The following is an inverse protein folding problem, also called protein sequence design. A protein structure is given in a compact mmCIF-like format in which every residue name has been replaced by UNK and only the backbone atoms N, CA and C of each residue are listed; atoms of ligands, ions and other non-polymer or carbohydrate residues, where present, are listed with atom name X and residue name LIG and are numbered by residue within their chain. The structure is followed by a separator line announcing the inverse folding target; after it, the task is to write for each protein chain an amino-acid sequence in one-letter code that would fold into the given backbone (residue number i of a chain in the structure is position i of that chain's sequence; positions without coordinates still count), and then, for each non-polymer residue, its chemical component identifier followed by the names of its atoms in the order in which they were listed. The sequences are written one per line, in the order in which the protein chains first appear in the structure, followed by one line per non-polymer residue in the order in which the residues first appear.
data_IF_824968605288
#
_entry.id   IF_824968605288
#
_cell.length_a   1.000
_cell.length_b   1.000
_cell.length_c   1.000
_cell.angle_alpha   90.00
_cell.angle_beta   90.00
_cell.angle_gamma   90.00
#
_symmetry.space_group_name_H-M   'P 1'
#
loop_
_entity.id
_entity.type
_entity.pdbx_description
1 polymer ?
#
# COMPACT_ATOMS: atom_id res chain seq x y z
N UNK A 1 -2.29 53.30 -11.22
CA UNK A 1 -3.36 52.30 -10.33
C UNK A 1 -2.78 50.70 -11.21
N UNK A 2 -2.18 50.29 -10.18
CA UNK A 2 -1.88 48.60 -10.36
C UNK A 2 -3.19 48.15 -10.85
N UNK A 3 -3.54 47.21 -12.08
CA UNK A 3 -4.07 46.50 -12.14
C UNK A 3 -3.54 44.93 -11.30
N UNK A 4 -3.56 44.37 -10.12
CA UNK A 4 -2.99 43.49 -9.28
C UNK A 4 -4.16 42.43 -9.52
N UNK A 5 -4.27 41.61 -10.69
CA UNK A 5 -4.96 40.30 -11.10
C UNK A 5 -5.46 40.14 -9.64
N UNK A 6 -6.28 40.05 -9.57
CA UNK A 6 -7.72 39.21 -8.74
C UNK A 6 -7.70 38.18 -9.20
N UNK A 7 -7.33 36.58 -9.14
CA UNK A 7 -7.56 35.70 -9.53
C UNK A 7 -8.90 35.55 -8.94
N UNK A 8 -9.26 35.15 -9.81
CA UNK A 8 -11.08 34.81 -9.26
C UNK A 8 -10.80 33.65 -8.27
N UNK A 9 -12.01 33.81 -7.30
CA UNK A 9 -12.16 32.81 -6.13
C UNK A 9 -11.81 31.26 -6.74
N UNK A 10 -12.56 31.10 -8.06
CA UNK A 10 -12.44 29.69 -8.81
C UNK A 10 -11.19 29.45 -9.10
N UNK A 11 -10.23 29.72 -9.47
CA UNK A 11 -8.89 29.86 -9.91
C UNK A 11 -8.31 29.50 -8.84
N UNK A 12 -8.31 29.70 -7.44
CA UNK A 12 -7.69 29.46 -6.67
C UNK A 12 -8.30 28.19 -5.80
N UNK A 13 -9.27 27.92 -5.79
CA UNK A 13 -9.82 26.90 -5.82
C UNK A 13 -9.09 26.19 -6.51
N UNK A 14 -8.79 25.91 -7.94
CA UNK A 14 -8.14 24.69 -8.23
C UNK A 14 -6.75 25.07 -8.99
N UNK A 15 -6.63 25.61 -8.05
CA UNK A 15 -4.87 25.52 -7.72
C UNK A 15 -4.50 24.66 -6.75
N UNK A 16 -5.19 25.42 -5.26
CA UNK A 16 -5.48 24.04 -4.03
C UNK A 16 -5.78 22.87 -4.64
N UNK A 17 -6.54 22.48 -5.48
CA UNK A 17 -6.89 21.16 -6.32
C UNK A 17 -6.03 20.71 -6.85
N UNK A 18 -5.51 21.43 -7.66
CA UNK A 18 -4.49 20.74 -8.59
C UNK A 18 -3.13 20.89 -7.77
N UNK A 19 -2.79 20.86 -6.37
CA UNK A 19 -1.50 20.66 -5.68
C UNK A 19 -2.07 19.40 -4.58
N UNK A 20 -3.30 19.40 -4.49
CA UNK A 20 -3.48 18.17 -3.48
C UNK A 20 -4.70 17.05 -4.32
N UNK A 21 -3.67 15.96 -4.46
CA UNK A 21 -4.63 15.05 -4.73
C UNK A 21 -3.98 14.04 -4.16
N UNK A 22 -4.78 13.04 -3.93
CA UNK A 22 -4.60 11.38 -3.26
C UNK A 22 -5.52 10.56 -3.91
N UNK A 23 -5.11 9.69 -4.40
CA UNK A 23 -6.11 8.25 -5.19
C UNK A 23 -5.30 7.10 -4.71
N UNK A 24 -6.55 6.90 -4.36
CA UNK A 24 -6.13 5.28 -4.03
C UNK A 24 -6.59 4.24 -4.70
N UNK A 25 -5.52 3.14 -5.42
CA UNK A 25 -6.11 2.19 -5.98
C UNK A 25 -6.71 0.81 -5.32
N UNK A 26 -7.75 0.45 -5.57
CA UNK A 26 -8.24 -0.77 -5.18
C UNK A 26 -8.09 -2.03 -6.26
N UNK A 27 -8.45 -2.95 -6.26
CA UNK A 27 -8.31 -4.66 -7.36
C UNK A 27 -8.21 -5.70 -6.13
N UNK A 28 -8.47 -6.56 -6.88
CA UNK A 28 -8.39 -7.75 -6.52
C UNK A 28 -6.56 -7.92 -6.50
N UNK A 29 -6.02 -9.31 -6.04
CA UNK A 29 -5.03 -9.96 -6.39
C UNK A 29 -4.95 -10.04 -7.82
N UNK A 30 -3.33 -9.34 -8.09
CA UNK A 30 -3.19 -9.21 -9.13
C UNK A 30 -3.49 -8.49 -10.67
N UNK A 31 -4.36 -7.07 -9.91
CA UNK A 31 -5.21 -6.41 -10.80
C UNK A 31 -4.44 -5.46 -11.49
N UNK A 32 -3.01 -4.97 -11.33
CA UNK A 32 -2.10 -4.41 -11.51
C UNK A 32 -1.89 -3.02 -10.51
N UNK A 33 -2.19 -2.83 -9.56
CA UNK A 33 -2.35 -1.49 -8.76
C UNK A 33 -1.32 -1.08 -8.37
N UNK A 34 -0.27 -1.99 -8.11
CA UNK A 34 1.01 -1.55 -8.06
C UNK A 34 1.60 -1.68 -9.26
N UNK A 35 1.44 -1.21 -9.99
CA UNK A 35 2.03 -1.35 -11.37
C UNK A 35 1.51 -0.06 -12.05
N UNK A 36 -0.04 -0.07 -11.52
CA UNK A 36 -0.33 1.39 -12.19
C UNK A 36 0.57 2.31 -10.91
N UNK A 37 0.42 2.25 -9.76
CA UNK A 37 1.07 3.10 -8.55
C UNK A 37 2.17 3.91 -9.21
N UNK A 38 3.42 2.62 -9.28
CA UNK A 38 4.31 3.13 -10.35
C UNK A 38 4.74 3.59 -11.58
N UNK A 39 3.93 3.34 -12.46
CA UNK A 39 3.65 4.52 -13.49
C UNK A 39 3.40 6.16 -13.22
N UNK A 40 2.73 5.87 -12.08
CA UNK A 40 1.80 6.98 -11.73
C UNK A 40 2.84 8.07 -10.89
N UNK A 41 4.15 6.92 -10.19
CA UNK A 41 5.06 7.64 -9.70
C UNK A 41 6.19 8.09 -10.84
N UNK A 42 6.01 7.94 -12.09
CA UNK A 42 7.17 8.50 -12.70
C UNK A 42 6.79 9.35 -13.80
N UNK A 43 8.00 10.38 -14.21
CA UNK A 43 7.65 11.52 -15.09
C UNK A 43 6.97 11.00 -16.77
N UNK A 44 5.79 11.80 -17.17
CA UNK A 44 4.99 11.44 -18.18
C UNK A 44 6.02 10.94 -19.40
N UNK A 45 7.21 11.53 -19.61
CA UNK A 45 8.40 11.11 -20.83
C UNK A 45 8.35 9.66 -20.72
N UNK A 46 8.18 9.04 -19.86
CA UNK A 46 8.90 7.76 -18.91
C UNK A 46 7.54 6.47 -19.33
N UNK A 47 6.30 7.09 -19.57
CA UNK A 47 4.95 6.14 -19.62
C UNK A 47 4.89 6.03 -20.59
N UNK A 48 6.05 4.96 -21.45
CA UNK A 48 6.59 3.72 -22.72
C UNK A 48 5.31 3.40 -23.22
N UNK A 49 4.01 2.74 -22.26
CA UNK A 49 2.72 2.11 -23.14
C UNK A 49 1.83 3.60 -24.04
N UNK A 50 1.97 4.93 -23.24
CA UNK A 50 1.04 6.16 -23.81
C UNK A 50 1.53 6.59 -25.06
N UNK A 51 0.74 6.32 -26.63
CA UNK A 51 0.38 6.46 -27.22
C UNK A 51 0.82 8.38 -27.75
N UNK A 52 0.61 8.26 -28.64
CA UNK A 52 0.39 9.81 -28.87
C UNK A 52 -1.20 9.59 -30.02
N UNK A 53 -1.76 10.88 -29.57
CA UNK A 53 -3.36 11.45 -30.33
C UNK A 53 -3.02 10.58 -31.58
N UNK A 54 -2.29 10.89 -32.06
CA UNK A 54 -2.06 10.52 -34.19
C UNK A 54 -1.75 9.48 -34.17
N UNK A 55 -1.60 8.68 -32.93
CA UNK A 55 -1.22 7.28 -33.15
C UNK A 55 -2.14 6.52 -33.04
N UNK A 56 -3.06 6.65 -32.02
CA UNK A 56 -4.36 6.15 -31.71
C UNK A 56 -5.59 6.36 -32.97
N UNK A 57 -5.82 7.54 -33.76
CA UNK A 57 -6.11 7.97 -34.79
C UNK A 57 -6.38 7.26 -35.99
N UNK A 58 -5.17 6.52 -36.14
CA UNK A 58 -4.72 5.90 -37.39
C UNK A 58 -5.33 4.50 -37.35
N UNK A 59 -5.56 3.55 -36.05
CA UNK A 59 -6.07 2.48 -35.94
C UNK A 59 -7.36 2.85 -35.62
N UNK A 60 -7.68 3.77 -35.22
CA UNK A 60 -9.25 3.66 -35.33
C UNK A 60 -10.30 4.02 -36.63
N UNK A 61 -9.38 4.14 -37.71
CA UNK A 61 -9.80 4.31 -39.51
C UNK A 61 -10.58 3.03 -39.39
N UNK A 62 -10.07 1.82 -39.15
CA UNK A 62 -10.56 0.25 -39.06
C UNK A 62 -12.01 0.19 -38.32
N UNK A 63 -12.42 0.93 -36.90
CA UNK A 63 -12.74 0.65 -36.20
C UNK A 63 -13.49 2.22 -36.22
N UNK A 64 -15.14 1.56 -37.06
CA UNK A 64 -16.22 2.50 -37.24
C UNK A 64 -16.69 3.97 -36.48
N UNK A 65 -16.59 5.01 -36.59
CA UNK A 65 -17.48 6.84 -36.62
C UNK A 65 -17.57 6.66 -35.25
N UNK A 66 -17.25 5.52 -34.35
CA UNK A 66 -17.83 5.84 -32.63
C UNK A 66 -16.76 6.82 -31.92
N UNK A 67 -16.86 7.39 -31.95
CA UNK A 67 -16.09 8.64 -30.55
C UNK A 67 -15.04 9.42 -30.41
N UNK A 68 -15.51 10.58 -31.56
CA UNK A 68 -14.74 11.32 -31.61
C UNK A 68 -14.71 12.38 -30.17
N UNK A 69 -15.58 12.09 -29.16
CA UNK A 69 -15.52 12.01 -27.60
C UNK A 69 -14.29 11.74 -26.70
N UNK A 70 -14.41 10.28 -27.56
CA UNK A 70 -13.22 9.78 -26.91
C UNK A 70 -11.88 9.97 -26.92
N UNK A 71 -11.87 10.25 -28.61
CA UNK A 71 -10.37 10.81 -29.21
C UNK A 71 -10.42 12.14 -28.70
N UNK A 72 -11.11 12.67 -28.75
CA UNK A 72 -11.39 14.42 -27.82
C UNK A 72 -10.57 14.47 -26.39
N UNK A 73 -11.24 13.58 -25.34
CA UNK A 73 -10.85 13.29 -24.44
C UNK A 73 -9.41 13.03 -24.10
N UNK A 74 -8.88 11.33 -25.33
CA UNK A 74 -7.51 11.55 -25.11
C UNK A 74 -6.66 12.51 -25.56
N UNK A 75 -6.65 13.04 -26.30
CA UNK A 75 -6.08 14.45 -26.86
C UNK A 75 -5.88 15.36 -25.66
N UNK A 76 -7.00 16.15 -25.26
CA UNK A 76 -7.11 16.45 -23.75
C UNK A 76 -5.88 16.01 -22.62
N UNK A 77 -6.44 14.49 -22.08
CA UNK A 77 -5.66 14.30 -21.42
C UNK A 77 -3.92 14.16 -21.72
N UNK A 78 -3.81 13.75 -22.75
CA UNK A 78 -2.57 13.38 -23.12
C UNK A 78 -2.03 14.82 -23.36
N UNK A 79 -2.43 16.18 -23.88
CA UNK A 79 -1.84 17.27 -23.55
C UNK A 79 -1.59 18.59 -22.31
N UNK A 80 -2.40 17.63 -21.44
CA UNK A 80 -2.51 18.02 -20.14
C UNK A 80 -1.13 17.72 -19.33
N UNK A 81 -1.41 15.92 -19.42
CA UNK A 81 -0.14 15.08 -18.87
C UNK A 81 1.19 15.26 -19.23
N UNK A 82 1.54 15.61 -20.58
CA UNK A 82 2.90 15.84 -21.54
C UNK A 82 2.99 17.30 -21.14
N UNK A 83 2.86 18.35 -20.50
CA UNK A 83 2.84 19.42 -20.47
C UNK A 83 2.85 20.07 -18.48
N UNK A 84 1.92 19.34 -17.89
CA UNK A 84 1.64 19.40 -16.39
C UNK A 84 1.99 18.72 -15.46
N UNK A 85 1.91 17.47 -16.21
CA UNK A 85 2.20 16.04 -14.96
C UNK A 85 3.36 16.19 -13.91
N UNK A 86 2.75 16.11 -12.96
CA UNK A 86 3.76 15.86 -11.61
C UNK A 86 3.57 14.72 -11.07
N UNK A 87 4.57 14.09 -10.91
CA UNK A 87 5.04 12.45 -10.52
C UNK A 87 3.71 12.30 -9.19
N UNK A 88 3.36 11.61 -8.74
CA UNK A 88 2.58 10.71 -7.11
C UNK A 88 3.61 10.40 -6.48
N UNK A 89 3.78 10.67 -5.21
CA UNK A 89 4.48 9.51 -3.89
C UNK A 89 3.92 8.63 -4.10
N UNK A 90 4.24 7.35 -3.87
CA UNK A 90 3.68 6.18 -3.45
C UNK A 90 3.20 5.76 -2.31
N UNK A 91 2.41 5.46 -1.68
CA UNK A 91 1.82 4.74 0.03
C UNK A 91 1.73 3.45 -0.51
N UNK A 92 2.65 2.67 -0.24
CA UNK A 92 2.16 0.83 -0.35
C UNK A 92 1.48 0.85 0.79
N UNK A 93 0.47 0.31 0.86
CA UNK A 93 -0.37 -0.26 2.13
C UNK A 93 0.45 -0.97 2.69
N UNK A 94 1.10 -1.90 2.14
CA UNK A 94 1.74 -3.08 3.22
C UNK A 94 3.27 -2.57 3.68
N UNK A 95 3.72 -1.63 2.99
CA UNK A 95 4.70 -0.86 3.89
C UNK A 95 4.26 0.20 5.22
N UNK A 96 3.06 0.50 5.48
CA UNK A 96 2.40 1.33 6.37
C UNK A 96 2.36 0.62 7.45
N UNK A 97 1.43 -0.63 7.29
CA UNK A 97 1.32 -2.36 7.85
C UNK A 97 2.98 -2.46 8.77
N UNK A 98 3.56 -2.39 7.92
CA UNK A 98 4.93 -2.78 8.59
C UNK A 98 5.60 -1.82 9.66
N UNK A 99 5.73 -0.19 8.79
CA UNK A 99 5.65 0.42 9.31
C UNK A 99 5.25 0.56 11.35
N UNK A 100 3.83 0.07 11.29
CA UNK A 100 3.57 0.27 12.27
C UNK A 100 3.30 -1.17 13.13
N UNK A 101 3.74 -2.03 12.59
CA UNK A 101 4.17 -3.51 13.05
C UNK A 101 5.95 -3.01 13.97
N UNK A 102 6.76 -2.36 13.29
CA UNK A 102 8.17 -2.66 13.90
C UNK A 102 8.07 -0.79 14.74
N UNK A 103 7.62 -0.26 14.25
CA UNK A 103 7.14 1.05 16.07
C UNK A 103 6.74 0.81 17.08
N UNK A 104 5.63 -0.32 17.21
CA UNK A 104 5.19 -1.37 18.32
C UNK A 104 6.06 -1.98 18.79
N UNK A 105 6.61 -2.68 18.09
CA UNK A 105 8.05 -3.98 18.48
C UNK A 105 9.41 -2.91 19.41
N UNK A 106 9.40 -1.86 18.44
CA UNK A 106 10.27 -1.18 19.16
C UNK A 106 10.19 -0.60 20.68
N UNK A 107 9.07 -0.54 21.30
CA UNK A 107 9.02 -0.93 23.02
C UNK A 107 10.23 -1.07 23.56
N UNK A 108 10.90 -2.32 22.86
CA UNK A 108 11.60 -3.51 24.12
C UNK A 108 12.99 -1.96 23.99
N UNK A 109 13.69 -2.43 25.12
CA UNK A 109 15.04 -1.50 25.08
C UNK A 109 16.18 -2.13 24.62
N UNK A 110 16.42 -3.52 23.84
CA UNK A 110 17.16 -4.09 23.05
C UNK A 110 17.01 -4.87 21.52
N UNK A 111 17.89 -4.31 20.63
CA UNK A 111 17.91 -4.38 19.32
C UNK A 111 17.70 -6.10 19.27
N UNK A 112 18.06 -6.94 19.89
CA UNK A 112 18.37 -8.49 19.90
C UNK A 112 16.29 -8.46 20.39
N UNK A 113 16.55 -8.12 21.63
CA UNK A 113 14.77 -7.98 21.30
C UNK A 113 13.85 -7.77 20.54
N UNK A 114 13.78 -6.84 19.77
CA UNK A 114 13.14 -6.20 18.52
C UNK A 114 13.16 -7.24 17.90
N UNK A 115 14.46 -7.69 17.19
CA UNK A 115 14.76 -8.96 16.18
C UNK A 115 13.97 -10.26 16.38
N UNK A 116 13.58 -10.42 17.88
CA UNK A 116 13.17 -11.66 18.25
C UNK A 116 11.94 -11.88 18.15
N UNK A 117 11.23 -10.50 18.61
CA UNK A 117 9.60 -10.12 17.84
C UNK A 117 9.57 -10.07 16.67
N UNK A 118 9.90 -9.63 15.89
CA UNK A 118 9.97 -9.57 14.54
C UNK A 118 9.60 -10.78 13.91
N UNK A 119 10.97 -11.69 14.29
CA UNK A 119 11.03 -13.51 14.12
C UNK A 119 9.93 -13.84 14.60
N UNK A 120 9.34 -13.87 15.80
CA UNK A 120 8.31 -14.39 16.28
C UNK A 120 7.04 -14.08 15.65
N UNK A 121 7.14 -12.75 15.16
CA UNK A 121 5.48 -12.44 14.78
C UNK A 121 5.90 -13.51 13.36
N UNK A 122 6.25 -13.73 12.35
CA UNK A 122 6.64 -14.15 11.23
C UNK A 122 6.12 -15.73 11.40
N UNK A 123 6.96 -16.57 12.15
CA UNK A 123 6.33 -17.88 12.56
C UNK A 123 5.24 -17.93 12.94
N UNK A 124 4.74 -17.15 13.74
CA UNK A 124 3.47 -16.95 14.45
C UNK A 124 2.03 -16.88 13.25
N UNK A 125 2.49 -16.08 12.35
CA UNK A 125 2.00 -15.74 10.88
C UNK A 125 1.64 -17.10 9.97
N UNK A 126 2.68 -17.56 10.08
CA UNK A 126 2.65 -18.80 9.59
C UNK A 126 2.39 -19.95 10.11
N UNK A 127 2.72 -20.31 11.38
CA UNK A 127 2.19 -21.85 12.28
C UNK A 127 1.25 -21.93 12.42
N UNK A 128 0.43 -20.98 12.56
CA UNK A 128 -1.19 -21.09 13.66
C UNK A 128 -1.78 -20.96 12.60
N UNK A 129 -2.47 -21.20 11.63
CA UNK A 129 -3.22 -21.05 10.88
C UNK A 129 -4.38 -22.28 10.60
N UNK A 130 -4.19 -22.54 9.88
CA UNK A 130 -5.02 -23.87 9.51
C UNK A 130 -4.47 -25.44 9.52
N UNK A 131 -5.74 -26.10 10.23
CA UNK A 131 -5.36 -27.59 9.92
C UNK A 131 -5.29 -28.40 9.19
N UNK A 132 -5.49 -27.40 7.88
CA UNK A 132 -5.71 -28.00 6.26
C UNK A 132 -4.69 -27.14 5.93
N UNK A 133 -3.72 -26.06 6.28
CA UNK A 133 -2.18 -26.09 5.33
C UNK A 133 -1.42 -27.40 5.17
N UNK A 134 -0.65 -27.93 4.12
CA UNK A 134 -0.13 -28.07 4.50
C UNK A 134 1.32 -28.21 4.85
N UNK A 135 1.84 -29.10 5.31
CA UNK A 135 2.74 -28.90 6.74
C UNK A 135 4.00 -28.52 5.91
N UNK A 136 4.28 -28.84 4.99
CA UNK A 136 5.17 -27.64 4.03
C UNK A 136 5.40 -26.76 4.08
N UNK A 137 4.09 -26.08 4.11
CA UNK A 137 3.77 -24.35 3.96
C UNK A 137 4.38 -23.71 5.08
N UNK A 138 4.31 -24.60 6.53
CA UNK A 138 4.66 -23.98 7.67
C UNK A 138 6.49 -23.92 8.04
N UNK A 139 7.25 -24.76 6.86
CA UNK A 139 8.42 -25.05 7.62
C UNK A 139 9.49 -24.08 6.73
N UNK A 140 9.18 -23.63 5.59
CA UNK A 140 9.89 -22.45 4.96
C UNK A 140 9.76 -21.17 5.20
N UNK A 141 9.11 -20.16 6.27
CA UNK A 141 9.04 -19.18 6.23
C UNK A 141 9.41 -18.83 7.67
N UNK A 142 10.31 -19.38 8.35
CA UNK A 142 11.43 -18.99 9.57
C UNK A 142 12.41 -17.91 9.21
N UNK A 143 12.45 -16.61 9.90
CA UNK A 143 13.90 -15.62 9.62
C UNK A 143 14.15 -16.05 10.22
N UNK A 144 15.37 -16.08 10.42
CA UNK A 144 16.48 -15.87 11.75
C UNK A 144 17.17 -14.54 11.80
N UNK A 145 17.49 -14.19 13.19
CA UNK A 145 17.86 -12.26 13.01
C UNK A 145 18.66 -12.03 12.30
N UNK A 146 19.72 -12.96 12.11
CA UNK A 146 21.05 -12.45 10.83
C UNK A 146 20.32 -12.35 9.43
N UNK A 147 19.00 -13.32 9.04
CA UNK A 147 18.80 -12.88 7.89
C UNK A 147 17.58 -11.81 7.66
N UNK A 148 17.33 -11.26 8.96
CA UNK A 148 16.32 -9.81 9.04
C UNK A 148 17.56 -8.80 9.08
N UNK A 149 19.12 -8.78 9.59
CA UNK A 149 19.42 -7.94 9.73
C UNK A 149 20.12 -7.93 8.04
N UNK A 150 20.44 -9.09 7.45
CA UNK A 150 20.88 -9.13 5.93
C UNK A 150 19.99 -8.56 4.92
N UNK A 151 18.75 -8.49 5.44
CA UNK A 151 17.03 -7.80 4.32
C UNK A 151 17.51 -6.19 5.09
N UNK A 152 18.31 -5.45 5.44
CA UNK A 152 18.42 -4.34 6.26
C UNK A 152 17.79 -3.66 7.67
N UNK A 153 17.19 -4.60 8.55
CA UNK A 153 17.19 -4.25 9.54
C UNK A 153 17.57 -3.89 10.45
N UNK A 154 18.78 -3.01 10.26
CA UNK A 154 19.61 -2.86 11.42
C UNK A 154 19.44 -1.91 12.00
N UNK A 155 20.07 -1.87 13.55
CA UNK A 155 20.00 -0.81 14.35
C UNK A 155 19.75 0.38 14.26
N UNK A 156 20.19 0.85 13.27
CA UNK A 156 19.90 2.86 12.73
C UNK A 156 18.17 2.75 12.57
N UNK A 157 17.93 1.63 11.75
CA UNK A 157 16.41 1.58 11.85
C UNK A 157 15.70 1.59 12.82
N UNK A 158 16.31 0.57 13.63
CA UNK A 158 15.47 0.29 15.15
C UNK A 158 15.57 1.30 15.82
N UNK A 159 16.36 2.13 15.62
CA UNK A 159 16.68 3.25 16.21
C UNK A 159 15.70 4.41 16.23
N UNK A 160 15.16 4.30 15.10
CA UNK A 160 14.57 5.20 14.40
C UNK A 160 13.10 4.79 14.72
N UNK A 161 12.39 3.62 14.55
CA UNK A 161 11.42 2.78 15.07
C UNK A 161 11.17 3.23 16.77
N UNK A 162 12.18 3.37 17.62
CA UNK A 162 12.58 3.59 19.04
C UNK A 162 11.69 5.03 19.34
N UNK A 163 12.25 5.93 18.51
CA UNK A 163 12.15 7.65 18.82
C UNK A 163 10.63 7.41 18.52
N UNK A 164 10.42 7.01 17.12
CA UNK A 164 9.00 6.88 16.57
C UNK A 164 7.80 6.89 18.04
N UNK A 165 7.98 5.66 18.55
CA UNK A 165 7.66 4.87 19.29
C UNK A 165 7.85 5.70 20.90
N UNK A 166 8.50 6.57 21.18
CA UNK A 166 8.52 7.31 22.26
C UNK A 166 8.28 8.94 22.36
N UNK A 167 8.00 9.09 20.73
CA UNK A 167 7.17 10.08 20.58
C UNK A 167 5.73 10.07 20.60
N UNK A 168 5.35 8.87 20.34
CA UNK A 168 3.75 8.17 20.15
C UNK A 168 3.38 8.68 21.70
N UNK A 169 4.43 7.56 22.59
CA UNK A 169 3.78 7.25 24.08
C UNK A 169 3.87 9.00 25.30
N UNK A 170 4.54 9.80 24.66
CA UNK A 170 4.89 11.02 24.93
C UNK A 170 3.38 12.07 24.61
N UNK A 171 3.04 12.06 26.06
CA UNK A 171 1.68 12.76 25.98
C UNK A 171 1.51 14.09 26.07
N UNK A 172 2.63 15.03 25.91
CA UNK A 172 2.66 16.29 26.21
C UNK A 172 2.76 17.23 24.89
N UNK A 173 3.55 16.36 23.82
CA UNK A 173 3.87 17.20 22.37
C UNK A 173 3.89 16.63 21.27
N UNK A 174 2.58 15.56 20.83
CA UNK A 174 3.00 14.64 20.23
C UNK A 174 2.37 14.79 18.40
N UNK A 175 1.25 15.11 18.05
CA UNK A 175 0.65 15.03 16.96
C UNK A 175 1.54 15.18 15.94
N UNK A 176 1.85 16.18 16.04
CA UNK A 176 3.18 17.55 14.85
C UNK A 176 3.99 16.71 14.61
N UNK A 177 5.08 16.52 15.98
CA UNK A 177 6.19 15.99 16.03
C UNK A 177 6.42 14.15 15.20
N UNK A 178 5.40 13.83 15.65
CA UNK A 178 4.96 12.44 15.24
C UNK A 178 4.62 11.97 13.82
N UNK A 179 3.78 13.07 13.39
CA UNK A 179 3.95 12.84 11.71
C UNK A 179 4.98 13.77 10.99
N UNK A 180 5.63 14.15 11.45
CA UNK A 180 7.29 14.49 10.73
C UNK A 180 7.90 13.31 10.83
N UNK A 181 8.19 12.88 11.70
CA UNK A 181 8.79 12.00 11.85
C UNK A 181 8.25 10.41 11.18
N UNK A 182 6.92 10.19 11.58
CA UNK A 182 6.70 8.97 10.36
C UNK A 182 6.57 8.96 9.43
N UNK A 183 6.56 10.60 8.59
CA UNK A 183 6.71 10.68 7.20
C UNK A 183 8.45 10.32 7.17
N UNK A 184 9.07 10.80 7.35
CA UNK A 184 10.79 10.84 7.80
C UNK A 184 10.80 9.36 7.44
N UNK A 185 10.76 8.49 8.63
CA UNK A 185 10.82 6.91 8.35
C UNK A 185 10.46 6.56 6.80
N UNK A 186 8.91 7.11 6.34
CA UNK A 186 8.03 6.50 5.62
C UNK A 186 9.21 6.53 4.39
N UNK A 187 9.72 7.66 4.05
CA UNK A 187 10.46 8.12 2.97
C UNK A 187 11.63 7.78 3.43
N UNK A 188 12.44 7.03 3.78
CA UNK A 188 13.60 6.77 4.29
C UNK A 188 13.96 5.42 3.11
N UNK A 189 14.99 5.81 2.40
CA UNK A 189 15.97 4.68 1.54
C UNK A 189 16.24 3.48 2.26
N UNK A 190 16.94 3.70 3.42
CA UNK A 190 16.77 2.62 4.50
C UNK A 190 15.52 1.63 4.36
N UNK A 191 14.43 2.21 5.21
CA UNK A 191 13.24 1.84 5.01
C UNK A 191 12.65 1.24 4.18
N UNK A 192 12.60 2.03 3.22
CA UNK A 192 12.23 1.59 1.60
C UNK A 192 13.13 0.36 1.24
N UNK A 193 14.17 0.11 1.23
CA UNK A 193 15.08 -0.63 0.76
C UNK A 193 14.58 -1.91 1.57
N UNK A 194 14.83 -2.01 2.85
CA UNK A 194 14.23 -2.94 4.00
C UNK A 194 12.82 -3.87 3.48
N UNK A 195 12.02 -2.83 3.39
CA UNK A 195 10.45 -3.12 2.65
C UNK A 195 10.89 -4.00 1.45
N UNK A 196 11.49 -3.54 0.33
CA UNK A 196 11.48 -4.25 -0.76
C UNK A 196 12.31 -5.48 -0.82
N UNK A 197 13.14 -5.58 -0.09
CA UNK A 197 14.11 -7.04 0.61
C UNK A 197 12.85 -7.69 0.88
N UNK A 198 12.48 -7.54 1.78
CA UNK A 198 11.77 -8.10 3.00
C UNK A 198 10.26 -9.00 2.16
N UNK A 199 9.75 -8.04 1.10
CA UNK A 199 8.83 -9.04 0.50
C UNK A 199 9.34 -9.53 -0.58
N UNK A 200 10.37 -9.14 -1.27
CA UNK A 200 11.06 -9.96 -2.10
C UNK A 200 11.06 -11.38 -2.01
N UNK A 201 12.01 -11.69 -0.12
CA UNK A 201 12.12 -12.42 -0.10
C UNK A 201 11.23 -13.16 0.33
N UNK A 202 9.76 -12.68 1.16
CA UNK A 202 9.04 -13.59 1.43
C UNK A 202 8.18 -14.41 0.01
N UNK A 203 8.51 -13.33 -1.31
CA UNK A 203 7.65 -14.49 -2.00
C UNK A 203 8.90 -15.20 -2.87
N UNK A 204 10.21 -14.72 -2.76
CA UNK A 204 11.19 -15.84 -2.89
C UNK A 204 11.04 -17.18 -2.55
N UNK A 205 11.02 -17.47 -1.24
CA UNK A 205 10.26 -18.63 -0.38
C UNK A 205 9.20 -19.09 -0.90
N UNK A 206 7.76 -18.23 -0.70
CA UNK A 206 6.92 -18.61 -1.23
C UNK A 206 6.18 -17.92 -1.84
N UNK A 207 5.83 -17.89 -3.61
CA UNK A 207 5.24 -16.79 -4.02
C UNK A 207 4.07 -16.42 -3.40
N UNK A 208 3.01 -16.71 -2.31
CA UNK A 208 2.23 -16.21 -2.30
C UNK A 208 2.34 -15.78 -0.46
N UNK A 209 3.38 -15.92 0.54
CA UNK A 209 3.65 -15.62 1.87
C UNK A 209 3.50 -14.36 2.16
N UNK A 210 3.99 -13.77 0.57
CA UNK A 210 3.57 -12.11 1.18
C UNK A 210 2.25 -11.40 0.88
N UNK A 211 1.58 -12.45 0.12
CA UNK A 211 0.23 -11.89 0.39
C UNK A 211 -0.67 -12.24 1.47
N UNK A 212 -0.58 -13.75 1.68
CA UNK A 212 -0.97 -14.31 2.85
C UNK A 212 -0.13 -13.33 4.36
N UNK A 213 0.88 -13.08 4.34
CA UNK A 213 1.10 -12.05 5.78
C UNK A 213 0.76 -11.01 5.68
N UNK A 214 0.41 -9.61 4.18
CA UNK A 214 0.12 -8.63 4.88
C UNK A 214 -1.41 -8.87 5.03
N UNK A 215 -2.07 -9.66 4.45
CA UNK A 215 -3.57 -10.13 4.79
C UNK A 215 -3.90 -10.38 6.30
N UNK A 216 -2.96 -10.83 6.64
CA UNK A 216 -2.87 -11.83 8.11
C UNK A 216 -2.81 -10.56 9.33
N UNK A 217 -2.03 -10.14 8.74
CA UNK A 217 -1.18 -8.77 9.37
C UNK A 217 -2.29 -7.01 9.39
N UNK A 218 -2.97 -7.25 8.01
CA UNK A 218 -3.92 -6.19 8.41
C UNK A 218 -5.10 -6.63 8.99
N UNK A 219 -5.62 -7.89 8.90
CA UNK A 219 -6.55 -7.96 9.81
C UNK A 219 -6.44 -8.50 11.19
N UNK A 220 -5.44 -8.73 11.63
CA UNK A 220 -5.06 -8.74 12.90
C UNK A 220 -4.85 -7.25 13.77
N UNK A 221 -4.19 -6.22 13.24
CA UNK A 221 -4.44 -5.30 13.09
C UNK A 221 -5.89 -4.06 13.34
N UNK A 222 -6.46 -4.08 12.15
CA UNK A 222 -7.92 -3.97 12.22
C UNK A 222 -9.00 -4.42 13.52
N UNK A 223 -8.65 -5.65 13.56
CA UNK A 223 -9.56 -6.29 14.51
C UNK A 223 -9.23 -5.95 16.31
N UNK A 224 -8.16 -5.59 16.46
CA UNK A 224 -7.42 -5.72 17.85
C UNK A 224 -6.26 -4.43 17.40
N UNK A 225 -5.87 -3.75 16.88
CA UNK A 225 -4.76 -2.57 17.30
C UNK A 225 -3.48 -3.50 17.19
N UNK A 226 -3.54 -5.25 17.17
CA UNK A 226 -2.32 -5.88 17.78
C UNK A 226 -1.60 -6.71 16.35
N UNK A 227 -0.34 -6.39 16.10
CA UNK A 227 -0.07 -7.58 14.86
C UNK A 227 0.26 -9.01 15.33
N UNK A 228 0.11 -9.56 16.36
CA UNK A 228 0.48 -10.07 16.90
C UNK A 228 -1.20 -11.11 16.82
N UNK A 229 -1.67 -10.53 17.21
CA UNK A 229 -3.22 -11.16 17.05
C UNK A 229 -3.54 -12.36 16.10
N UNK A 230 -4.10 -13.72 16.62
CA UNK A 230 -4.66 -14.66 15.42
C UNK A 230 -6.26 -13.85 15.44
N UNK A 231 -7.14 -13.63 14.79
CA UNK A 231 -8.21 -13.35 14.37
C UNK A 231 -8.69 -14.17 13.90
N UNK A 232 -9.53 -14.95 15.21
CA UNK A 232 -10.50 -16.16 15.03
C UNK A 232 -12.01 -15.74 15.10
N UNK A 233 -12.98 -16.04 14.49
CA UNK A 233 -14.01 -15.69 14.74
C UNK A 233 -14.99 -15.22 15.73
N UNK A 234 -13.94 -16.35 16.75
CA UNK A 234 -14.73 -15.58 18.39
C UNK A 234 -13.63 -14.87 19.32
N UNK A 235 -12.60 -14.21 18.51
CA UNK A 235 -12.10 -12.75 19.30
C UNK A 235 -12.76 -11.74 19.16
N UNK A 236 -12.91 -11.03 19.99
CA UNK A 236 -13.28 -10.05 20.17
C UNK A 236 -12.97 -8.67 18.99
N UNK A 237 -13.93 -8.40 18.35
CA UNK A 237 -13.75 -7.37 17.69
C UNK A 237 -13.74 -6.32 17.98
N UNK A 238 -12.96 -5.44 18.05
CA UNK A 238 -13.20 -3.56 18.52
C UNK A 238 -12.76 -2.48 17.66
N UNK A 239 -14.00 -2.19 17.20
CA UNK A 239 -14.04 -1.31 15.87
C UNK A 239 -13.40 -0.47 15.97
N UNK A 240 -12.36 -0.16 16.81
CA UNK A 240 -11.92 1.72 17.39
C UNK A 240 -10.50 0.96 15.98
N UNK A 241 -10.19 0.05 16.09
CA UNK A 241 -9.01 -0.13 15.13
C UNK A 241 -9.20 -0.57 13.77
N UNK A 242 -10.08 -0.61 13.08
CA UNK A 242 -10.92 -0.16 11.66
C UNK A 242 -9.92 0.72 10.96
N UNK A 243 -9.29 1.70 11.24
CA UNK A 243 -8.89 3.09 11.23
C UNK A 243 -7.52 3.04 10.88
N UNK A 244 -6.95 2.08 12.01
CA UNK A 244 -5.70 2.56 12.78
C UNK A 244 -4.77 3.12 11.39
N UNK A 245 -4.48 2.14 10.07
CA UNK A 245 -3.94 1.91 9.34
C UNK A 245 -4.23 3.18 8.20
N UNK A 246 -5.12 3.58 8.19
CA UNK A 246 -5.97 4.54 6.88
C UNK A 246 -5.20 5.57 8.17
N UNK A 247 -5.32 6.01 9.09
CA UNK A 247 -4.74 7.42 10.07
C UNK A 247 -3.80 7.09 10.34
N UNK A 248 -2.56 6.25 9.98
CA UNK A 248 -1.45 6.38 9.97
C UNK A 248 -0.78 6.93 8.18
N UNK A 249 -1.71 6.52 7.30
CA UNK A 249 -1.56 6.40 5.96
C UNK A 249 -1.76 8.39 5.99
N UNK A 250 -3.01 8.83 6.73
CA UNK A 250 -3.44 10.29 6.99
C UNK A 250 -2.20 10.71 7.61
N UNK A 251 -1.56 9.99 8.47
CA UNK A 251 -0.63 11.17 9.27
C UNK A 251 0.69 11.13 8.37
N UNK A 252 1.21 10.25 7.23
CA UNK A 252 2.17 10.71 6.79
C UNK A 252 1.84 11.87 5.55
N UNK A 253 0.38 11.76 4.97
CA UNK A 253 0.57 12.77 4.22
C UNK A 253 0.71 14.44 5.07
N UNK A 254 -0.10 14.10 5.98
CA UNK A 254 0.16 15.71 6.54
C UNK A 254 1.28 15.53 7.33
N UNK A 255 2.14 14.79 7.52
CA UNK A 255 3.66 15.08 7.93
C UNK A 255 4.58 15.73 6.45
N UNK A 256 3.93 15.31 5.35
CA UNK A 256 4.17 15.59 4.10
C UNK A 256 4.42 17.08 3.97
N UNK A 257 3.29 17.26 3.93
CA UNK A 257 2.91 18.84 4.01
C UNK A 257 3.52 19.79 4.82
N UNK A 258 3.82 18.97 6.12
CA UNK A 258 4.68 19.48 7.29
C UNK A 258 5.93 19.93 7.33
N UNK A 259 6.75 19.09 6.43
CA UNK A 259 8.37 18.55 6.22
C UNK A 259 8.49 19.19 4.87
N UNK A 260 7.38 19.58 3.64
CA UNK A 260 7.70 20.44 2.44
C UNK A 260 6.16 20.85 2.30
N UNK A 261 6.69 21.97 2.73
CA UNK A 261 5.03 22.83 2.70
C UNK A 261 4.61 23.52 1.09
N UNK A 262 6.17 23.87 0.59
CA UNK A 262 6.27 24.29 -1.14
C UNK A 262 6.11 23.41 -1.76
N UNK A 263 6.67 22.16 -1.83
CA UNK A 263 5.81 20.71 -2.55
C UNK A 263 4.56 20.63 -2.52
N UNK A 264 4.31 19.85 -4.47
CA UNK A 264 3.08 19.14 -4.90
C UNK A 264 3.10 18.18 -3.81
N UNK A 265 1.45 17.65 -3.30
CA UNK A 265 1.25 16.81 -2.68
C UNK A 265 0.10 16.07 -3.31
N UNK A 266 0.86 15.25 -3.96
CA UNK A 266 0.33 14.49 -4.91
C UNK A 266 0.72 12.67 -4.36
N UNK A 267 -0.04 12.13 -4.10
CA UNK A 267 -0.18 10.39 -3.62
C UNK A 267 -0.74 9.54 -4.02
N UNK A 268 -0.67 8.28 -4.30
CA UNK A 268 -1.20 7.03 -4.62
C UNK A 268 -1.17 6.28 -4.09
N UNK A 269 -2.01 5.58 -3.13
CA UNK A 269 -2.81 4.99 -2.11
C UNK A 269 -2.35 3.68 -2.56
N UNK A 270 -1.45 2.63 -2.78
CA UNK A 270 -1.19 0.94 -3.71
C UNK A 270 -2.21 0.44 -2.67
N UNK A 271 -3.01 -0.31 -3.36
CA UNK A 271 -4.01 -1.50 -2.74
C UNK A 271 -4.61 -1.47 -1.54
N UNK A 272 -5.46 -0.71 -1.30
CA UNK A 272 -6.29 -0.20 -0.12
C UNK A 272 -7.58 -1.18 -0.60
N UNK A 273 -8.44 -1.97 0.85
CA UNK A 273 -9.02 -3.06 0.30
C UNK A 273 -10.28 -3.20 0.95
N UNK A 274 -10.75 -1.87 2.14
CA UNK A 274 -11.64 -1.65 2.71
C UNK A 274 -12.33 -0.45 2.50
N UNK A 275 -13.70 -0.79 2.00
CA UNK A 275 -14.17 0.23 1.60
C UNK A 275 -14.71 1.53 2.48
N UNK A 276 -14.44 0.75 3.88
CA UNK A 276 -14.58 1.83 5.52
C UNK A 276 -13.28 2.76 4.95
N UNK A 277 -12.13 2.42 5.24
CA UNK A 277 -11.04 3.24 4.54
C UNK A 277 -11.14 4.16 3.79
N UNK A 278 -11.42 3.72 2.52
CA UNK A 278 -11.71 4.76 1.12
C UNK A 278 -12.85 5.29 2.02
N UNK A 279 -13.86 5.85 2.50
CA UNK A 279 -14.82 6.17 3.28
C UNK A 279 -14.01 7.65 4.20
N UNK A 280 -13.65 7.11 4.80
CA UNK A 280 -12.38 7.10 5.68
C UNK A 280 -11.82 8.73 5.49
N UNK A 281 -10.77 8.43 4.08
CA UNK A 281 -10.34 9.29 3.10
C UNK A 281 -11.01 10.37 2.09
N UNK A 282 -12.18 9.60 1.92
CA UNK A 282 -13.20 10.72 1.51
C UNK A 282 -14.09 11.68 2.08
N UNK A 283 -13.84 11.51 2.96
CA UNK A 283 -15.22 12.36 4.03
C UNK A 283 -13.40 13.59 4.26
N UNK A 284 -11.84 13.23 4.20
CA UNK A 284 -11.48 13.83 4.94
C UNK A 284 -10.41 14.75 3.40
N UNK A 285 -10.45 14.37 2.45
CA UNK A 285 -10.05 14.89 1.54
C UNK A 285 -10.83 15.51 0.12
N UNK A 286 -11.15 16.65 0.08
CA UNK A 286 -11.89 17.10 -1.53
C UNK A 286 -11.50 16.64 -2.56
N UNK A 287 -9.98 16.86 -2.48
CA UNK A 287 -9.37 16.02 -3.67
C UNK A 287 -8.82 14.24 -3.50
N UNK A 288 -9.77 13.70 -2.80
CA UNK A 288 -9.04 12.22 -3.38
C UNK A 288 -10.36 11.93 -4.44
N UNK A 289 -9.76 10.30 -4.79
CA UNK A 289 -10.12 9.45 -6.21
C UNK A 289 -9.92 8.37 -5.36
N UNK A 290 -10.80 7.40 -5.56
CA UNK A 290 -10.78 6.12 -5.55
C UNK A 290 -10.82 5.31 -7.14
N UNK A 291 -9.84 4.61 -7.30
CA UNK A 291 -9.72 4.04 -8.94
C UNK A 291 -9.76 2.43 -8.50
N UNK A 292 -10.74 1.70 -8.96
CA UNK A 292 -11.12 0.17 -8.87
C UNK A 292 -10.19 -0.25 -10.40
N UNK A 293 -9.64 -1.49 -10.21
CA UNK A 293 -8.60 -1.46 -11.02
C UNK A 293 -9.00 -3.61 -11.25
N UNK A 294 -9.57 -3.91 -12.64
CA UNK A 294 -10.06 -4.94 -12.92
C UNK A 294 -9.16 -5.53 -14.25
N UNK A 295 -8.92 -6.80 -14.07
CA UNK A 295 -8.26 -7.65 -15.13
C UNK A 295 -8.84 -8.75 -15.77
N UNK A 296 -9.28 -8.25 -16.79
CA UNK A 296 -10.10 -9.57 -17.67
C UNK A 296 -9.00 -10.87 -17.64
N UNK A 297 -9.51 -11.80 -17.02
CA UNK A 297 -9.68 -12.89 -16.58
C UNK A 297 -8.89 -13.94 -16.61
N UNK A 298 -8.19 -13.96 -17.80
CA UNK A 298 -7.02 -15.07 -17.81
C UNK A 298 -5.91 -14.67 -17.10
N UNK A 299 -5.01 -14.10 -16.77
CA UNK A 299 -4.11 -13.64 -15.51
C UNK A 299 -4.55 -14.45 -14.73
N UNK A 300 -5.76 -13.74 -13.87
CA UNK A 300 -6.86 -14.03 -12.80
C UNK A 300 -6.36 -15.76 -12.29
N UNK A 301 -7.19 -16.31 -13.61
CA UNK A 301 -6.87 -17.97 -13.69
C UNK A 301 -5.44 -18.28 -13.50
N UNK A 302 -4.92 -17.68 -13.82
CA UNK A 302 -3.20 -18.26 -13.68
C UNK A 302 -2.86 -18.02 -11.88
N UNK A 303 -2.74 -16.71 -11.61
CA UNK A 303 -2.43 -16.49 -10.06
C UNK A 303 -3.35 -17.13 -9.35
N UNK A 304 -4.86 -18.06 -9.96
CA UNK A 304 -5.62 -18.56 -8.77
C UNK A 304 -5.03 -20.33 -8.48
N UNK A 305 -4.65 -20.40 -10.07
CA UNK A 305 -3.96 -21.48 -10.28
C UNK A 305 -2.60 -22.24 -9.53
N UNK A 306 -1.75 -20.80 -9.41
CA UNK A 306 -0.45 -21.04 -8.74
C UNK A 306 -0.72 -20.52 -7.35
N UNK A 307 -2.04 -20.31 -6.66
CA UNK A 307 -2.32 -19.87 -5.16
C UNK A 307 -2.63 -21.61 -4.80
N UNK A 308 -3.77 -22.01 -5.84
CA UNK A 308 -4.18 -23.67 -5.21
C UNK A 308 -3.22 -24.27 -5.14
N UNK A 309 -2.18 -24.66 -6.54
CA UNK A 309 -1.09 -25.36 -5.90
C UNK A 309 -0.17 -24.94 -5.37
N UNK A 310 0.05 -24.28 -4.86
CA UNK A 310 1.46 -24.06 -3.79
C UNK A 310 0.81 -23.80 -2.07
N UNK A 311 -0.31 -23.41 -1.75
CA UNK A 311 -1.42 -23.67 -0.73
C UNK A 311 -1.87 -24.74 -0.60
N UNK A 312 -2.24 -25.60 -1.29
CA UNK A 312 -2.92 -26.56 -1.02
C UNK A 312 -2.30 -28.23 -1.89
N UNK A 313 -1.40 -28.04 -2.28
CA UNK A 313 -1.10 -28.84 -3.64
C UNK A 313 -2.08 -29.73 -4.38
N UNK A 314 -3.18 -29.09 -4.36
CA UNK A 314 -4.22 -30.13 -5.42
C UNK A 314 -4.80 -29.07 -6.16
N UNK A 315 -5.30 -29.50 -7.00
CA UNK A 315 -6.43 -28.81 -8.02
C UNK A 315 -7.62 -27.93 -7.25
N UNK A 316 -8.36 -27.25 -8.04
CA UNK A 316 -9.08 -26.36 -7.92
C UNK A 316 -10.38 -27.12 -7.21
N UNK A 317 -10.45 -28.33 -8.06
CA UNK A 317 -11.92 -29.41 -8.10
C UNK A 317 -11.60 -30.45 -6.91
N UNK A 318 -10.03 -30.85 -6.32
CA UNK A 318 -10.18 -31.42 -5.15
C UNK A 318 -10.22 -30.61 -3.87
N UNK A 319 -10.21 -29.19 -3.54
CA UNK A 319 -10.41 -28.91 -2.86
C UNK A 319 -11.73 -28.58 -2.02
N UNK A 320 -11.51 -28.67 -0.49
CA UNK A 320 -12.61 -28.20 0.62
C UNK A 320 -13.47 -26.90 0.43
N UNK A 321 -14.40 -27.36 1.06
CA UNK A 321 -15.32 -25.77 1.03
C UNK A 321 -14.42 -24.51 2.21
N UNK A 322 -14.02 -25.43 3.16
CA UNK A 322 -13.05 -24.96 4.19
C UNK A 322 -12.01 -24.15 3.13
N UNK A 323 -11.11 -24.77 2.25
CA UNK A 323 -9.82 -24.40 1.45
C UNK A 323 -10.52 -23.42 0.01
N UNK A 324 -11.68 -23.52 -0.09
CA UNK A 324 -12.30 -22.40 -1.10
C UNK A 324 -12.49 -21.19 -0.12
N UNK A 325 -13.03 -21.23 0.98
CA UNK A 325 -13.40 -20.24 1.96
C UNK A 325 -12.18 -19.35 2.46
N UNK A 326 -10.97 -19.74 2.93
CA UNK A 326 -9.58 -19.36 2.81
C UNK A 326 -9.15 -18.82 1.45
N UNK A 327 -9.06 -19.75 0.16
CA UNK A 327 -8.79 -18.87 -1.19
C UNK A 327 -9.25 -17.80 -1.45
N UNK A 328 -10.62 -17.33 -0.86
CA UNK A 328 -12.01 -16.34 -1.20
C UNK A 328 -11.54 -15.05 -0.67
N UNK A 329 -10.50 -15.59 0.37
CA UNK A 329 -10.12 -14.22 1.21
C UNK A 329 -8.94 -13.85 0.93
N UNK A 330 -8.09 -14.35 -0.02
CA UNK A 330 -7.02 -14.18 -1.03
C UNK A 330 -7.08 -13.16 -1.62
#
# INVERSE_FOLDING_TARGET
MNNENIKMPIEQMYVHRRDFIVVALTGITGSGCSDLASIMSNVFSDWKEVRKPREILDRTKEIEKQDVVFQRKYEACYNVCSKQYLPFKILRYRNVLLLSTLEKYACVNSYDGFLNQVSDLLKNKFDKSHKDVDESYKVNNKFTNEELIGLGLDEDLFNSFKHLYDIHNNKERVRFAYRKELCNIYFDDKFKGFCEKFYNELKRRDYFAKNFFVHRLANSIRATGNPDAIVNLDNEYNCNHIFDVIDLINGIIKGYHENYPQKPRRFVIDSVRSSLEIMYMRERYSGFYSVALHNDGNEKKLVEHKVIKSMFNKREDELSEDQKSIFTQL
#
